data_IF_251292314079
#
_entry.id   IF_251292314079
#
_cell.length_a   1.000
_cell.length_b   1.000
_cell.length_c   1.000
_cell.angle_alpha   90.00
_cell.angle_beta   90.00
_cell.angle_gamma   90.00
#
_symmetry.space_group_name_H-M   'P 1'
#
loop_
_entity.id
_entity.type
_entity.pdbx_description
1 polymer ?
#
# COMPACT_ATOMS: atom_id res chain seq x y z
N UNK A 1 -63.32 68.77 9.92
CA UNK A 1 -63.86 67.29 9.74
C UNK A 1 -63.77 66.87 8.55
N UNK A 2 -62.55 65.82 8.40
CA UNK A 2 -63.21 64.92 7.33
C UNK A 2 -61.81 64.09 7.62
N UNK A 3 -62.17 62.51 7.50
CA UNK A 3 -61.04 61.64 7.89
C UNK A 3 -60.01 61.88 7.15
N UNK A 4 -58.82 61.69 7.51
CA UNK A 4 -57.52 60.92 7.06
C UNK A 4 -57.07 59.65 7.68
N UNK A 5 -57.87 58.47 8.52
CA UNK A 5 -57.54 57.86 9.41
C UNK A 5 -56.48 56.72 8.39
N UNK A 6 -55.53 56.77 8.79
CA UNK A 6 -54.15 55.84 8.18
C UNK A 6 -54.73 54.47 7.96
N UNK A 7 -54.78 53.93 6.93
CA UNK A 7 -54.76 52.53 6.40
C UNK A 7 -53.32 52.01 6.74
N UNK A 8 -52.75 51.97 8.23
CA UNK A 8 -52.12 51.09 8.54
C UNK A 8 -52.12 49.45 7.50
N UNK A 9 -50.81 49.18 6.84
CA UNK A 9 -50.81 48.04 5.80
C UNK A 9 -50.68 47.29 7.61
N UNK A 10 -51.80 46.02 7.43
CA UNK A 10 -52.14 45.22 8.61
C UNK A 10 -50.68 44.39 7.94
N UNK A 11 -49.98 44.22 8.86
CA UNK A 11 -48.50 43.37 8.96
C UNK A 11 -49.65 42.12 9.42
N UNK A 12 -49.63 40.77 8.10
CA UNK A 12 -49.99 40.03 8.37
C UNK A 12 -49.45 38.93 9.01
N UNK A 13 -50.39 38.38 9.95
CA UNK A 13 -50.09 37.22 11.39
C UNK A 13 -49.71 36.39 10.68
N UNK A 14 -48.52 36.13 10.28
CA UNK A 14 -48.11 34.80 9.14
C UNK A 14 -47.76 33.81 10.10
N UNK A 15 -47.46 34.33 11.43
CA UNK A 15 -47.18 33.07 12.47
C UNK A 15 -47.65 33.13 13.68
N UNK A 16 -49.07 33.23 13.83
CA UNK A 16 -50.22 33.02 14.69
C UNK A 16 -50.90 31.50 14.10
N UNK A 17 -50.94 31.26 13.32
CA UNK A 17 -51.39 29.84 12.67
C UNK A 17 -50.27 28.19 12.95
N UNK A 18 -50.97 27.73 14.14
CA UNK A 18 -50.18 26.81 14.61
C UNK A 18 -49.98 25.67 13.54
N UNK A 19 -50.88 25.53 12.33
CA UNK A 19 -50.35 25.11 10.88
C UNK A 19 -48.75 25.59 10.12
N UNK A 20 -48.80 27.16 10.72
CA UNK A 20 -47.61 27.69 9.70
C UNK A 20 -46.23 27.53 10.86
N UNK A 21 -46.44 27.17 11.71
CA UNK A 21 -45.50 26.77 12.78
C UNK A 21 -44.76 25.46 12.68
N UNK A 22 -45.96 24.46 12.37
CA UNK A 22 -45.28 23.10 11.99
C UNK A 22 -44.86 22.98 10.49
N UNK A 23 -44.91 23.52 9.53
CA UNK A 23 -44.44 24.12 8.26
C UNK A 23 -43.33 24.40 8.61
N UNK A 24 -42.79 25.38 9.35
CA UNK A 24 -41.38 26.13 9.61
C UNK A 24 -41.11 25.45 10.33
N UNK A 25 -41.09 24.42 11.25
CA UNK A 25 -40.20 23.79 11.85
C UNK A 25 -39.49 22.61 11.19
N UNK A 26 -40.71 21.75 10.76
CA UNK A 26 -40.62 21.18 9.24
C UNK A 26 -39.59 21.46 8.56
N UNK A 27 -39.51 22.48 7.61
CA UNK A 27 -38.69 22.96 7.05
C UNK A 27 -36.97 23.07 7.24
N UNK A 28 -36.88 24.03 8.81
CA UNK A 28 -35.75 24.14 9.35
C UNK A 28 -34.96 22.54 9.77
N UNK A 29 -36.12 21.61 10.11
CA UNK A 29 -35.04 20.06 9.84
C UNK A 29 -34.93 19.71 8.77
N UNK A 30 -35.83 20.20 7.98
CA UNK A 30 -35.11 19.67 6.53
C UNK A 30 -33.88 20.11 5.69
N UNK A 31 -33.73 21.60 6.06
CA UNK A 31 -32.53 22.37 5.95
C UNK A 31 -31.71 21.72 6.94
N UNK A 32 -31.49 21.73 8.14
CA UNK A 32 -30.84 21.20 8.92
C UNK A 32 -29.89 19.61 8.54
N UNK A 33 -30.79 18.90 8.19
CA UNK A 33 -30.28 17.32 7.65
C UNK A 33 -30.09 17.31 6.13
N UNK A 34 -30.51 18.11 5.16
CA UNK A 34 -29.20 18.62 4.21
C UNK A 34 -28.29 19.25 4.39
N UNK A 35 -27.75 20.31 5.11
CA UNK A 35 -26.75 20.77 5.10
C UNK A 35 -26.07 19.47 6.09
N UNK A 36 -26.09 19.37 7.29
CA UNK A 36 -25.66 17.84 7.70
C UNK A 36 -25.19 16.27 6.22
N UNK A 37 -26.06 16.21 5.37
CA UNK A 37 -25.90 15.75 4.62
C UNK A 37 -24.88 16.41 3.48
N UNK A 38 -24.82 17.58 3.20
CA UNK A 38 -23.75 17.90 2.62
C UNK A 38 -22.66 18.08 3.06
N UNK A 39 -22.40 18.41 4.14
CA UNK A 39 -21.18 18.51 5.37
C UNK A 39 -20.17 17.16 5.33
N UNK A 40 -21.19 15.78 5.30
CA UNK A 40 -20.78 14.79 5.22
C UNK A 40 -21.01 13.47 4.02
N UNK A 41 -21.00 14.09 3.16
CA UNK A 41 -21.46 13.57 2.20
C UNK A 41 -20.20 12.53 1.10
N UNK A 42 -18.88 13.79 1.81
CA UNK A 42 -17.41 13.03 0.80
C UNK A 42 -17.39 12.47 1.69
N UNK A 43 -17.32 12.48 3.18
CA UNK A 43 -16.98 11.33 3.82
C UNK A 43 -17.72 10.12 4.15
N UNK A 44 -18.53 9.99 4.00
CA UNK A 44 -19.68 8.82 3.66
C UNK A 44 -19.48 8.54 2.32
N UNK A 45 -19.27 8.67 1.55
CA UNK A 45 -18.62 8.32 -0.19
C UNK A 45 -17.21 7.80 -0.12
N UNK A 46 -16.13 8.41 0.24
CA UNK A 46 -15.31 8.05 0.63
C UNK A 46 -14.51 7.07 1.14
N UNK A 47 -16.00 6.45 2.25
CA UNK A 47 -15.49 5.15 3.41
C UNK A 47 -16.57 4.55 2.15
N UNK A 48 -17.51 4.22 1.89
CA UNK A 48 -18.18 3.40 0.84
C UNK A 48 -17.32 3.19 -0.42
N UNK A 49 -16.49 4.20 -1.08
CA UNK A 49 -15.93 4.07 -2.40
C UNK A 49 -14.81 3.55 -2.09
N UNK A 50 -14.30 2.58 -1.15
CA UNK A 50 -12.64 2.35 -0.90
C UNK A 50 -12.27 1.32 -2.03
N UNK A 51 -11.07 1.47 -2.53
CA UNK A 51 -10.16 0.19 -3.19
C UNK A 51 -10.00 -0.82 -2.21
N UNK A 52 -10.20 -2.49 -2.85
CA UNK A 52 -10.56 -3.61 -2.19
C UNK A 52 -8.59 -3.92 -2.86
N UNK A 53 -7.83 -4.16 -2.99
CA UNK A 53 -6.66 -4.26 -3.36
C UNK A 53 -6.36 -5.79 -2.46
N UNK A 54 -5.44 -6.14 -3.15
CA UNK A 54 -4.80 -7.59 -2.56
C UNK A 54 -3.33 -7.61 -2.84
N UNK A 55 -2.63 -8.64 -2.37
CA UNK A 55 -0.86 -8.40 -2.75
C UNK A 55 -0.67 -10.24 -2.60
N UNK A 56 0.40 -11.00 -3.84
CA UNK A 56 0.39 -11.60 -4.36
C UNK A 56 1.92 -12.06 -4.77
N UNK A 57 2.77 -12.86 -4.22
CA UNK A 57 3.94 -13.30 -5.00
C UNK A 57 4.01 -14.56 -5.29
N UNK A 58 4.43 -14.61 -6.79
CA UNK A 58 4.62 -15.75 -7.45
C UNK A 58 6.21 -16.23 -7.74
N UNK A 59 6.53 -17.32 -7.62
CA UNK A 59 8.14 -17.27 -7.96
C UNK A 59 8.30 -17.87 -9.23
N UNK A 60 6.99 -17.52 -10.72
CA UNK A 60 7.24 -17.69 -11.75
C UNK A 60 7.65 -16.76 -12.98
N UNK A 61 7.93 -16.40 -13.85
CA UNK A 61 8.06 -15.00 -14.27
C UNK A 61 6.33 -15.17 -15.38
N UNK A 62 5.99 -14.06 -15.51
CA UNK A 62 7.20 -12.67 -15.51
C UNK A 62 7.04 -12.11 -14.45
N UNK A 63 6.26 -12.53 -13.17
CA UNK A 63 6.09 -11.95 -11.96
C UNK A 63 7.41 -11.46 -11.04
N UNK A 64 8.26 -13.18 -11.25
CA UNK A 64 10.13 -13.25 -10.94
C UNK A 64 10.83 -13.62 -11.79
N UNK A 65 12.08 -13.24 -12.25
CA UNK A 65 12.85 -13.90 -13.31
C UNK A 65 14.60 -13.32 -13.43
N UNK A 66 15.45 -13.53 -13.40
CA UNK A 66 16.71 -13.34 -13.63
C UNK A 66 17.10 -12.25 -14.32
N UNK A 67 18.07 -11.23 -14.73
CA UNK A 67 18.50 -10.13 -15.03
C UNK A 67 19.55 -9.67 -14.83
N UNK A 68 20.90 -9.81 -16.00
CA UNK A 68 21.74 -9.25 -15.93
C UNK A 68 21.88 -7.92 -15.49
N UNK A 69 22.78 -7.57 -14.27
CA UNK A 69 23.30 -6.16 -13.51
C UNK A 69 24.21 -5.90 -15.20
N UNK A 70 24.18 -4.27 -15.64
CA UNK A 70 24.83 -3.76 -16.08
C UNK A 70 25.50 -2.38 -15.45
N UNK A 71 27.42 -2.14 -15.89
CA UNK A 71 27.47 -1.42 -15.06
C UNK A 71 27.25 0.03 -16.30
N UNK A 72 28.06 0.96 -16.14
CA UNK A 72 27.26 2.58 -16.90
C UNK A 72 27.84 2.47 -17.98
N UNK A 73 28.76 1.26 -18.12
CA UNK A 73 29.48 1.43 -19.64
C UNK A 73 28.57 0.09 -20.32
N UNK A 74 27.87 -0.14 -19.62
CA UNK A 74 26.76 -1.59 -20.40
C UNK A 74 27.61 -2.59 -20.20
N UNK A 75 28.75 -3.22 -19.83
CA UNK A 75 29.45 -4.42 -19.10
C UNK A 75 28.26 -5.24 -18.07
N UNK A 76 28.11 -6.27 -18.55
CA UNK A 76 27.49 -7.35 -17.38
C UNK A 76 28.38 -7.33 -16.03
N UNK A 77 27.74 -7.06 -15.24
CA UNK A 77 29.11 -7.36 -13.79
C UNK A 77 28.01 -8.03 -12.65
N UNK A 78 27.35 -9.00 -13.09
CA UNK A 78 26.04 -10.04 -12.27
C UNK A 78 24.85 -10.38 -13.17
N UNK A 79 24.52 -11.47 -12.28
CA UNK A 79 23.42 -11.81 -12.37
C UNK A 79 22.46 -11.97 -11.18
N UNK A 80 21.05 -11.51 -11.03
CA UNK A 80 20.37 -11.10 -10.06
C UNK A 80 18.88 -12.18 -10.35
N UNK A 81 17.91 -12.00 -9.42
CA UNK A 81 16.99 -12.78 -9.04
C UNK A 81 16.44 -11.25 -8.63
N UNK A 82 15.52 -10.89 -9.51
CA UNK A 82 14.51 -10.07 -8.87
C UNK A 82 12.87 -10.77 -8.25
N UNK A 83 12.18 -10.22 -7.39
CA UNK A 83 11.09 -10.94 -7.06
C UNK A 83 9.84 -9.41 -6.51
N UNK A 84 8.97 -9.73 -7.41
CA UNK A 84 8.03 -8.70 -7.36
C UNK A 84 7.04 -9.52 -6.51
N UNK A 85 5.88 -8.01 -5.82
CA UNK A 85 5.06 -8.59 -5.25
C UNK A 85 3.62 -7.84 -6.34
N UNK A 86 3.02 -8.65 -6.63
CA UNK A 86 1.62 -8.34 -7.99
C UNK A 86 0.73 -8.22 -7.12
N UNK A 87 -0.23 -6.58 -6.81
CA UNK A 87 -1.30 -6.11 -5.79
C UNK A 87 -1.97 -5.85 -7.17
N UNK A 88 -2.76 -6.45 -7.12
CA UNK A 88 -4.54 -7.07 -7.60
C UNK A 88 -5.65 -5.70 -7.09
N UNK A 89 -5.89 -5.20 -8.16
CA UNK A 89 -7.59 -4.44 -7.80
C UNK A 89 -8.81 -5.86 -7.10
N UNK A 90 -9.16 -6.08 -6.55
CA UNK A 90 -10.33 -6.79 -6.11
C UNK A 90 -11.98 -6.24 -6.24
N UNK A 91 -12.04 -4.81 -5.58
CA UNK A 91 -13.18 -4.61 -5.56
C UNK A 91 -12.98 -2.81 -5.07
N UNK A 92 -14.21 -2.44 -5.56
CA UNK A 92 -14.21 -0.54 -5.44
C UNK A 92 -13.71 0.84 -6.64
N UNK A 93 -13.45 1.29 -5.88
CA UNK A 93 -12.66 2.00 -7.00
C UNK A 93 -10.97 2.02 -7.49
N UNK A 94 -10.69 2.65 -8.00
CA UNK A 94 -9.19 2.45 -8.10
C UNK A 94 -8.43 2.93 -6.82
N UNK A 95 -7.60 2.46 -6.82
CA UNK A 95 -7.00 2.21 -5.35
C UNK A 95 -5.34 3.69 -5.93
N UNK A 96 -5.54 4.76 -5.03
CA UNK A 96 -4.76 6.39 -5.52
C UNK A 96 -3.65 6.26 -4.31
N UNK A 97 -2.33 6.81 -4.25
CA UNK A 97 -1.17 6.93 -3.82
C UNK A 97 -1.07 5.27 -3.20
N UNK A 98 -1.28 4.18 -4.16
CA UNK A 98 -0.90 3.23 -3.37
C UNK A 98 0.95 2.88 -2.81
N UNK A 99 0.71 2.23 -2.03
CA UNK A 99 1.99 2.18 -1.50
C UNK A 99 2.26 0.86 -0.16
N UNK A 100 3.43 0.14 -0.63
CA UNK A 100 3.67 -1.15 0.18
C UNK A 100 4.49 -1.12 0.86
N UNK A 101 4.21 -1.42 2.72
CA UNK A 101 6.24 -1.42 2.80
C UNK A 101 5.93 -2.78 4.00
N UNK A 102 7.11 -3.61 4.24
CA UNK A 102 7.43 -4.38 5.03
C UNK A 102 7.41 -3.48 6.33
N UNK A 103 6.65 -4.15 7.19
CA UNK A 103 6.33 -3.49 8.76
C UNK A 103 7.16 -4.26 9.38
N UNK A 104 7.15 -5.74 9.38
CA UNK A 104 8.07 -6.68 10.41
C UNK A 104 9.03 -7.56 9.82
N UNK A 105 9.90 -7.37 10.03
CA UNK A 105 10.91 -8.69 9.83
C UNK A 105 11.40 -9.63 11.16
N UNK A 106 11.17 -10.70 10.66
CA UNK A 106 12.00 -11.68 11.84
C UNK A 106 12.43 -12.87 11.31
N UNK A 107 13.58 -13.15 11.84
CA UNK A 107 14.28 -14.61 12.04
C UNK A 107 13.68 -15.26 12.29
N UNK A 108 13.56 -16.65 11.53
CA UNK A 108 13.24 -18.08 12.72
C UNK A 108 13.92 -19.19 13.03
N UNK A 109 14.39 -18.84 14.20
CA UNK A 109 14.95 -19.91 14.74
C UNK A 109 14.13 -20.77 15.57
N UNK A 110 15.11 -22.09 15.99
CA UNK A 110 14.86 -23.36 16.08
C UNK A 110 13.18 -23.80 16.70
N UNK A 111 13.25 -22.48 17.95
CA UNK A 111 12.20 -22.11 18.72
C UNK A 111 11.69 -20.90 18.61
N UNK A 112 12.22 -20.05 17.74
CA UNK A 112 11.74 -18.49 18.60
C UNK A 112 11.85 -17.50 17.27
N UNK A 113 11.36 -16.83 17.35
CA UNK A 113 11.15 -15.61 16.38
C UNK A 113 11.93 -14.46 16.98
N UNK A 114 13.26 -14.20 16.03
CA UNK A 114 13.44 -12.66 16.79
C UNK A 114 13.80 -11.68 15.98
N UNK A 115 12.99 -10.48 16.53
CA UNK A 115 13.38 -9.61 15.49
C UNK A 115 14.73 -8.86 14.70
N UNK A 116 14.82 -8.86 13.34
CA UNK A 116 15.84 -8.50 13.23
C UNK A 116 16.40 -7.06 13.41
N UNK A 117 17.17 -6.91 14.26
CA UNK A 117 18.15 -5.46 15.27
C UNK A 117 17.91 -4.50 14.00
N UNK A 118 18.26 -4.31 13.06
CA UNK A 118 18.74 -3.42 12.23
C UNK A 118 17.40 -3.36 11.14
N UNK A 119 16.54 -4.07 11.18
CA UNK A 119 15.70 -3.80 9.83
C UNK A 119 14.98 -2.25 10.02
N UNK A 120 14.72 -1.77 8.88
CA UNK A 120 14.38 -0.60 8.87
C UNK A 120 12.81 -0.56 8.08
N UNK A 121 11.68 -0.57 8.50
CA UNK A 121 10.40 -0.03 7.40
C UNK A 121 10.49 1.09 6.53
N UNK A 122 10.25 0.73 5.10
CA UNK A 122 10.30 1.75 4.29
C UNK A 122 9.60 1.10 3.05
N UNK A 123 8.81 2.01 2.18
CA UNK A 123 8.10 2.11 1.83
C UNK A 123 9.05 1.08 0.32
N UNK A 124 8.75 0.05 -0.45
CA UNK A 124 8.97 -0.71 -1.80
C UNK A 124 8.69 0.44 -3.03
N UNK A 125 9.75 -0.16 -3.85
CA UNK A 125 9.82 0.80 -5.28
C UNK A 125 9.16 0.12 -6.17
N UNK A 126 7.98 0.91 -6.76
CA UNK A 126 6.91 -0.23 -7.80
C UNK A 126 8.10 0.18 -9.39
N UNK A 127 7.53 -1.36 -9.76
CA UNK A 127 8.17 -1.83 -10.70
C UNK A 127 8.17 -0.68 -12.23
N UNK A 128 8.82 -0.40 -12.66
CA UNK A 128 8.79 -0.01 -14.16
C UNK A 128 8.05 1.50 -13.81
N UNK A 129 8.26 2.44 -12.74
CA UNK A 129 8.56 3.56 -12.59
C UNK A 129 9.76 4.56 -12.22
N UNK A 130 9.74 5.12 -13.60
CA UNK A 130 11.27 6.03 -13.46
C UNK A 130 11.08 7.43 -14.19
N UNK A 131 11.22 8.07 -13.29
CA UNK A 131 11.82 8.30 -11.67
C UNK A 131 10.76 7.76 -10.57
N UNK A 132 11.76 7.29 -9.67
CA UNK A 132 10.46 6.95 -8.41
C UNK A 132 9.72 7.58 -7.92
N UNK A 133 8.58 6.78 -7.85
CA UNK A 133 7.04 8.21 -7.15
C UNK A 133 6.42 7.31 -6.09
N UNK A 134 6.23 8.23 -5.58
CA UNK A 134 5.11 7.77 -4.39
C UNK A 134 3.33 7.96 -5.28
N UNK A 135 3.22 8.35 -5.97
CA UNK A 135 1.65 8.41 -6.46
C UNK A 135 1.82 7.39 -7.76
N UNK A 136 1.69 6.40 -6.99
CA UNK A 136 0.41 4.79 -7.41
C UNK A 136 -0.87 4.85 -7.48
N UNK A 137 -1.38 4.37 -9.00
CA UNK A 137 -2.43 4.51 -8.58
C UNK A 137 -2.64 2.77 -9.36
N UNK A 138 -3.36 1.98 -9.01
CA UNK A 138 -3.73 0.76 -8.91
C UNK A 138 -5.42 0.87 -9.60
N UNK A 139 -5.33 0.38 -11.12
CA UNK A 139 -6.62 0.70 -11.92
C UNK A 139 -7.67 -0.23 -11.22
N UNK A 140 -9.08 -0.20 -11.84
CA UNK A 140 -10.08 -1.24 -11.55
C UNK A 140 -9.84 -2.34 -12.50
N UNK A 141 -9.75 -3.58 -12.15
CA UNK A 141 -9.71 -4.76 -12.56
C UNK A 141 -8.33 -5.25 -13.17
N UNK A 142 -7.08 -4.39 -12.34
CA UNK A 142 -5.99 -4.65 -13.29
C UNK A 142 -5.07 -5.05 -11.95
N UNK A 143 -3.79 -5.29 -12.65
CA UNK A 143 -2.59 -5.01 -11.44
C UNK A 143 -1.56 -4.02 -11.19
N UNK A 144 -0.81 -4.47 -10.56
CA UNK A 144 0.28 -3.24 -10.58
C UNK A 144 2.13 -3.89 -10.05
N UNK A 145 2.84 -4.29 -10.46
CA UNK A 145 3.92 -5.11 -10.19
C UNK A 145 4.74 -3.85 -9.06
N UNK A 146 5.09 -4.38 -7.76
CA UNK A 146 6.09 -3.96 -6.92
C UNK A 146 6.89 -4.75 -6.63
N UNK A 147 8.47 -3.66 -6.61
CA UNK A 147 9.69 -4.86 -6.76
C UNK A 147 9.57 -5.29 -5.03
N UNK A 148 9.79 -6.25 -4.87
CA UNK A 148 10.19 -6.38 -3.14
C UNK A 148 11.47 -6.19 -2.82
N UNK A 149 12.18 -7.24 -3.99
CA UNK A 149 13.79 -7.04 -3.40
C UNK A 149 14.44 -7.95 -4.62
N UNK A 150 15.86 -7.80 -4.64
CA UNK A 150 16.40 -8.98 -5.28
C UNK A 150 17.48 -9.62 -4.69
N UNK A 151 17.86 -10.81 -5.27
CA UNK A 151 18.70 -11.87 -4.70
C UNK A 151 19.93 -11.82 -5.61
N UNK A 152 21.19 -11.27 -5.01
CA UNK A 152 22.64 -11.63 -5.39
C UNK A 152 23.54 -12.48 -4.82
N UNK A 153 24.14 -13.03 -5.70
CA UNK A 153 25.53 -14.51 -5.14
C UNK A 153 26.17 -13.54 -4.29
N UNK A 154 26.71 -13.72 -2.59
CA UNK A 154 27.96 -13.24 -1.69
C UNK A 154 29.16 -13.45 -2.13
N UNK A 155 29.91 -12.37 -1.92
CA UNK A 155 31.74 -12.24 -2.52
C UNK A 155 31.78 -13.75 -1.49
N UNK A 156 31.42 -13.67 -0.55
CA UNK A 156 32.30 -14.89 0.44
C UNK A 156 31.61 -16.32 0.10
N UNK A 157 31.37 -16.69 -0.89
CA UNK A 157 30.69 -17.87 -1.35
C UNK A 157 29.46 -18.18 -2.04
N UNK A 158 29.15 -19.64 -2.32
CA UNK A 158 27.81 -19.48 -2.95
C UNK A 158 26.44 -18.91 -2.16
N UNK A 159 26.79 -17.92 -1.46
CA UNK A 159 25.57 -17.60 -0.47
C UNK A 159 24.15 -16.70 -0.97
N UNK A 160 23.10 -17.15 -1.41
CA UNK A 160 22.32 -15.89 -2.24
C UNK A 160 22.26 -14.89 -0.85
N UNK A 161 22.45 -13.79 -1.26
CA UNK A 161 22.01 -12.11 -0.15
C UNK A 161 20.81 -11.42 -0.98
N UNK A 162 19.65 -11.64 -0.54
CA UNK A 162 18.46 -10.30 -0.59
C UNK A 162 18.23 -8.94 -0.49
N UNK A 163 18.23 -8.23 -1.32
CA UNK A 163 18.52 -6.75 -0.90
C UNK A 163 16.64 -6.20 -1.21
N UNK A 164 16.35 -5.53 -0.19
CA UNK A 164 14.38 -5.20 -0.39
C UNK A 164 15.19 -3.88 -1.47
N UNK A 165 13.95 -3.66 -2.28
CA UNK A 165 13.97 -2.78 -3.05
C UNK A 165 12.95 -1.66 -2.40
N UNK A 166 13.95 -0.63 -1.64
CA UNK A 166 12.91 0.30 -0.82
C UNK A 166 13.56 1.56 -1.87
N UNK A 167 12.54 2.66 -1.67
CA UNK A 167 12.45 3.91 -1.97
C UNK A 167 13.98 4.38 -1.74
N UNK A 168 14.47 4.70 -0.75
CA UNK A 168 15.83 5.12 -0.28
C UNK A 168 16.27 3.76 0.52
N UNK A 169 17.72 3.63 -0.17
CA UNK A 169 18.48 2.35 0.71
C UNK A 169 19.30 2.86 2.05
N UNK A 170 18.99 2.43 2.99
CA UNK A 170 19.45 2.81 4.21
C UNK A 170 21.22 3.09 4.12
N UNK A 171 21.67 4.22 5.07
CA UNK A 171 23.01 3.62 5.32
C UNK A 171 23.74 2.61 5.68
N UNK A 172 24.91 2.34 6.00
CA UNK A 172 25.26 1.09 7.15
C UNK A 172 24.88 1.96 8.52
N UNK A 173 24.76 0.96 9.22
CA UNK A 173 24.52 1.31 11.15
C UNK A 173 25.97 0.53 11.40
N UNK A 174 26.05 0.60 13.02
CA UNK A 174 27.04 0.30 13.72
C UNK A 174 27.52 -1.11 13.30
N UNK A 175 28.99 -1.39 13.35
CA UNK A 175 28.96 -3.15 13.29
C UNK A 175 29.02 -2.79 11.42
N UNK A 176 28.44 -2.29 10.76
CA UNK A 176 28.73 -2.50 9.25
C UNK A 176 27.16 -2.63 8.56
N UNK A 177 26.40 -3.51 8.92
CA UNK A 177 25.27 -4.08 8.73
C UNK A 177 24.22 -2.95 7.56
N UNK A 178 23.62 -3.10 6.80
CA UNK A 178 22.57 -2.45 6.23
C UNK A 178 21.25 -3.35 6.29
N UNK A 179 20.87 -2.30 6.83
CA UNK A 179 19.30 -2.73 7.14
C UNK A 179 18.47 -3.52 6.46
N UNK A 180 18.46 -3.05 5.55
CA UNK A 180 17.82 -3.72 4.35
C UNK A 180 17.99 -4.88 3.25
N UNK A 181 19.26 -5.34 3.86
CA UNK A 181 19.82 -6.51 3.63
C UNK A 181 19.81 -7.80 4.19
N UNK A 182 18.97 -9.20 3.99
CA UNK A 182 18.75 -10.40 4.40
C UNK A 182 19.84 -10.99 4.23
N UNK A 183 20.67 -11.65 5.06
CA UNK A 183 21.29 -12.80 4.52
C UNK A 183 20.72 -14.07 4.75
N UNK A 184 21.26 -15.29 4.36
CA UNK A 184 20.65 -16.31 4.57
C UNK A 184 19.86 -16.85 4.82
N UNK A 185 18.87 -17.77 5.01
CA UNK A 185 18.42 -18.07 6.51
C UNK A 185 16.55 -18.86 6.54
N UNK A 186 15.67 -18.58 7.16
CA UNK A 186 14.45 -18.47 7.49
C UNK A 186 13.70 -17.64 8.11
N UNK A 187 13.02 -16.76 7.63
CA UNK A 187 12.51 -15.44 8.01
C UNK A 187 11.06 -15.70 7.94
N UNK A 188 10.11 -14.51 9.07
CA UNK A 188 8.76 -14.61 8.71
C UNK A 188 8.90 -12.81 8.24
N UNK A 189 7.75 -12.61 7.80
CA UNK A 189 7.79 -10.60 7.45
C UNK A 189 6.33 -10.67 7.42
N UNK A 190 5.76 -9.29 7.48
CA UNK A 190 4.79 -8.40 7.29
C UNK A 190 4.85 -7.81 6.13
N UNK A 191 4.07 -7.63 5.31
CA UNK A 191 3.55 -6.68 4.36
C UNK A 191 2.38 -6.05 4.55
N UNK A 192 2.38 -4.10 4.53
CA UNK A 192 1.13 -3.37 4.58
C UNK A 192 1.23 -2.87 3.29
N UNK A 193 0.01 -2.71 2.95
CA UNK A 193 -0.44 -2.67 1.75
C UNK A 193 -1.65 -1.35 2.26
N UNK A 194 -1.41 -0.02 1.76
CA UNK A 194 -2.25 1.04 2.02
C UNK A 194 -2.58 2.36 0.99
N UNK A 195 -3.15 3.41 1.32
CA UNK A 195 -3.27 4.31 0.25
C UNK A 195 -4.36 5.30 0.80
N UNK A 196 -4.53 6.16 -0.16
CA UNK A 196 -5.58 7.29 0.12
C UNK A 196 -7.06 7.08 0.27
N UNK A 197 -7.28 6.15 -0.64
CA UNK A 197 -8.88 5.56 -0.37
C UNK A 197 -8.49 4.04 -0.40
N UNK A 198 -7.67 2.90 0.18
CA UNK A 198 -7.39 2.00 -0.18
C UNK A 198 -7.61 1.30 0.75
N UNK A 199 -8.26 0.21 1.58
CA UNK A 199 -8.79 -0.16 2.94
C UNK A 199 -7.24 -0.94 3.10
N UNK A 200 -6.73 -1.11 4.10
CA UNK A 200 -5.53 -1.31 4.27
C UNK A 200 -5.65 -2.83 4.60
N UNK A 201 -4.40 -3.27 3.64
CA UNK A 201 -4.45 -4.88 4.18
C UNK A 201 -2.95 -4.91 4.56
N UNK A 202 -2.78 -6.39 6.02
CA UNK A 202 -1.82 -6.39 6.06
C UNK A 202 -1.76 -7.67 5.82
N UNK A 203 -0.49 -8.93 5.38
CA UNK A 203 -0.08 -10.39 5.03
C UNK A 203 0.84 -10.52 5.86
N UNK A 204 1.00 -11.62 6.46
CA UNK A 204 2.20 -12.00 6.67
C UNK A 204 2.78 -13.45 6.03
N UNK A 205 4.03 -13.21 5.79
CA UNK A 205 5.13 -14.63 4.68
C UNK A 205 6.32 -14.81 5.53
N UNK A 206 6.18 -16.54 4.60
CA UNK A 206 7.12 -17.12 5.37
C UNK A 206 8.58 -17.01 3.99
N UNK A 207 9.63 -16.64 4.31
CA UNK A 207 11.05 -16.95 3.17
C UNK A 207 11.94 -17.48 3.66
N UNK A 208 12.22 -18.43 3.61
CA UNK A 208 13.14 -19.30 2.86
C UNK A 208 14.77 -19.31 1.80
N UNK A 209 15.31 -19.42 2.08
CA UNK A 209 16.85 -19.30 1.15
C UNK A 209 18.13 -19.30 1.75
N UNK A 210 18.43 -19.78 1.04
CA UNK A 210 20.01 -20.05 1.20
C UNK A 210 21.33 -20.14 0.22
N UNK A 211 21.19 -20.76 -1.03
CA UNK A 211 22.44 -20.83 -1.76
C UNK A 211 22.17 -19.87 -3.07
N UNK A 212 22.81 -19.73 -3.81
CA UNK A 212 23.20 -19.14 -5.00
C UNK A 212 23.09 -20.11 -6.39
N UNK A 213 22.50 -20.01 -7.00
CA UNK A 213 22.46 -20.72 -8.46
C UNK A 213 22.36 -19.87 -9.61
N UNK A 214 23.34 -20.44 -10.69
CA UNK A 214 23.14 -19.04 -11.68
C UNK A 214 21.75 -19.79 -12.47
N UNK A 215 21.59 -21.20 -12.23
CA UNK A 215 19.98 -21.29 -12.82
C UNK A 215 18.76 -20.92 -12.54
N UNK A 216 18.32 -20.13 -12.68
CA UNK A 216 16.89 -19.59 -12.78
C UNK A 216 15.74 -20.26 -12.06
N UNK A 217 15.62 -21.27 -12.88
CA UNK A 217 14.61 -22.55 -12.08
C UNK A 217 15.09 -23.28 -10.90
N UNK A 218 16.41 -23.44 -10.64
CA UNK A 218 17.01 -23.77 -9.58
C UNK A 218 16.97 -22.67 -8.26
N UNK A 219 16.76 -21.46 -8.93
CA UNK A 219 16.80 -20.83 -7.81
C UNK A 219 15.45 -20.15 -7.52
N UNK A 220 14.58 -20.32 -8.51
CA UNK A 220 12.83 -19.85 -8.15
C UNK A 220 12.29 -21.03 -7.36
N UNK A 221 12.24 -22.38 -8.21
CA UNK A 221 11.77 -23.34 -7.71
C UNK A 221 12.75 -24.04 -6.40
N UNK A 222 13.70 -24.22 -5.97
CA UNK A 222 14.42 -24.68 -4.84
C UNK A 222 15.10 -23.97 -4.15
N UNK A 223 15.67 -23.06 -4.03
CA UNK A 223 16.54 -22.15 -3.30
C UNK A 223 16.18 -21.04 -2.63
N UNK A 224 14.92 -20.45 -3.10
CA UNK A 224 13.89 -19.46 -2.81
C UNK A 224 12.83 -20.19 -2.28
N UNK A 225 11.92 -19.80 -1.39
CA UNK A 225 10.58 -19.87 -1.05
C UNK A 225 10.29 -19.16 -0.09
N UNK A 226 8.90 -18.61 -1.10
CA UNK A 226 7.87 -18.31 -0.01
C UNK A 226 6.62 -18.69 0.07
N UNK A 227 5.98 -18.29 1.33
CA UNK A 227 5.00 -19.14 1.67
C UNK A 227 3.72 -17.78 2.39
N UNK A 228 2.67 -17.73 1.83
CA UNK A 228 1.33 -16.41 2.89
C UNK A 228 1.44 -17.54 3.77
N UNK A 229 1.04 -17.08 5.16
CA UNK A 229 0.64 -17.61 5.97
C UNK A 229 -0.72 -17.00 6.44
N UNK A 230 -1.56 -17.82 6.75
CA UNK A 230 -3.31 -17.79 6.86
C UNK A 230 -3.46 -17.30 8.28
#
# INVERSE_FOLDING_TARGET
MNEIIKQAPQIVPVLTDPANLWVSVGLAVVTFFALVVALFQERIRKYWNRAVLDMEINLIPPDCHQISLSNQQGEIVGQTIYIRIKVLHKNGSAGENVEIMPIHFWRVGENKLSVLKHFLPINLVWSHFQPRTNTIRVPVSLFRHCDFGHFIKSQNGDKAILFLDTMVQPNPVADGEIPNVIKPGKYQFELLLSGDNVKALRKKWELEFEKWSYDENEMLNRNIRFKEVK
#
